data_IF_516944364111
#
_entry.id   IF_516944364111
#
_cell.length_a   1.000
_cell.length_b   1.000
_cell.length_c   1.000
_cell.angle_alpha   90.00
_cell.angle_beta   90.00
_cell.angle_gamma   90.00
#
_symmetry.space_group_name_H-M   'P 1'
#
loop_
_entity.id
_entity.type
_entity.pdbx_description
1 polymer ?
#
# COMPACT_ATOMS: atom_id res chain seq x y z
N UNK A 1 -11.43 4.27 3.61
CA UNK A 1 -11.58 2.71 3.43
C UNK A 1 -10.63 2.55 2.07
N UNK A 2 -11.81 3.03 1.11
CA UNK A 2 -11.30 2.21 -0.53
C UNK A 2 -9.94 3.40 -1.10
N UNK A 3 -9.94 4.38 -0.15
CA UNK A 3 -8.12 4.86 -0.58
C UNK A 3 -7.11 3.77 -0.28
N UNK A 4 -7.28 3.62 1.54
CA UNK A 4 -6.40 2.54 1.67
C UNK A 4 -5.86 0.99 1.08
N UNK A 5 -6.84 0.69 0.17
CA UNK A 5 -7.41 -0.12 -0.71
C UNK A 5 -6.66 0.12 -1.92
N UNK A 6 -7.03 1.32 -2.31
CA UNK A 6 -5.74 1.69 -3.44
C UNK A 6 -4.49 1.44 -3.30
N UNK A 7 -4.06 2.29 -2.37
CA UNK A 7 -2.51 2.40 -1.96
C UNK A 7 -2.20 0.97 -1.86
N UNK A 8 -2.70 -0.64 -1.23
CA UNK A 8 -2.40 -1.13 -0.89
C UNK A 8 -1.86 -1.74 -2.00
N UNK A 9 -2.90 -1.82 -3.30
CA UNK A 9 -2.75 -2.34 -4.52
C UNK A 9 -1.50 -2.14 -5.46
N UNK A 10 -1.72 -0.09 -5.10
CA UNK A 10 -0.32 0.24 -6.10
C UNK A 10 1.19 -0.01 -5.30
N UNK A 11 1.30 -0.72 -4.52
CA UNK A 11 2.29 -0.80 -3.49
C UNK A 11 2.73 -2.91 -4.19
N UNK A 12 1.60 -2.97 -4.29
CA UNK A 12 1.50 -4.91 -4.22
C UNK A 12 2.39 -4.89 -5.82
N UNK A 13 1.53 -4.44 -6.62
CA UNK A 13 1.37 -4.23 -7.80
C UNK A 13 1.39 -3.58 -9.16
N UNK A 14 2.66 -3.56 -9.90
CA UNK A 14 2.43 -2.78 -10.91
C UNK A 14 2.68 -3.43 -12.63
N UNK A 15 2.35 -2.72 -13.40
CA UNK A 15 2.15 -2.98 -15.11
C UNK A 15 1.59 -4.78 -14.75
N UNK A 16 0.68 -4.76 -13.87
CA UNK A 16 0.04 -6.65 -14.10
C UNK A 16 0.93 -7.13 -13.21
N UNK A 17 2.44 -6.74 -12.82
CA UNK A 17 3.41 -7.79 -11.74
C UNK A 17 3.28 -7.70 -10.67
N UNK A 18 3.64 -8.85 -9.69
CA UNK A 18 3.74 -8.39 -8.30
C UNK A 18 5.11 -7.82 -8.23
N UNK A 19 5.42 -6.87 -7.62
CA UNK A 19 6.90 -6.26 -7.02
C UNK A 19 6.84 -6.44 -5.55
N UNK A 20 5.96 -6.21 -5.01
CA UNK A 20 5.93 -6.30 -3.35
C UNK A 20 5.23 -7.08 -2.81
N UNK A 21 5.48 -8.18 -1.72
CA UNK A 21 4.61 -9.25 -0.99
C UNK A 21 5.15 -9.02 0.53
N UNK A 22 5.67 -7.87 1.08
CA UNK A 22 6.21 -7.85 2.38
C UNK A 22 4.91 -7.01 2.91
N UNK A 23 4.06 -7.46 3.81
CA UNK A 23 3.11 -7.38 4.80
C UNK A 23 3.33 -5.54 5.14
N UNK A 24 5.18 -5.51 5.71
CA UNK A 24 5.61 -4.71 6.35
C UNK A 24 5.95 -3.63 5.40
N UNK A 25 6.11 -3.62 4.24
CA UNK A 25 6.17 -2.74 3.17
C UNK A 25 4.53 -1.66 2.60
N UNK A 26 4.27 -2.72 2.05
CA UNK A 26 2.60 -2.48 1.83
C UNK A 26 1.91 -1.80 2.71
N UNK A 27 2.03 -1.78 3.89
CA UNK A 27 1.21 -0.70 4.84
C UNK A 27 2.07 0.45 5.36
N UNK A 28 3.42 0.48 4.79
CA UNK A 28 4.31 1.22 5.58
C UNK A 28 3.78 3.07 5.29
N UNK A 29 3.45 3.18 4.10
CA UNK A 29 2.63 4.09 3.20
C UNK A 29 1.07 4.63 4.13
N UNK A 30 0.32 3.45 4.71
CA UNK A 30 -0.84 3.80 5.17
C UNK A 30 -0.68 3.84 6.89
N UNK A 31 0.60 3.70 7.24
CA UNK A 31 1.11 3.45 8.80
C UNK A 31 1.05 5.62 8.60
N UNK A 32 1.78 5.73 7.64
CA UNK A 32 1.67 7.46 7.54
C UNK A 32 1.34 8.57 7.34
N UNK A 33 0.33 8.19 6.88
CA UNK A 33 -1.24 8.56 6.63
C UNK A 33 -1.66 8.61 7.51
N UNK A 34 -2.00 7.69 8.35
CA UNK A 34 -2.73 7.73 9.64
C UNK A 34 -2.23 8.47 10.71
N UNK A 35 -0.97 8.73 10.71
CA UNK A 35 -0.59 10.06 11.54
C UNK A 35 -0.56 11.09 11.55
N UNK A 36 -0.97 11.56 10.24
CA UNK A 36 -1.11 12.90 10.21
C UNK A 36 -2.42 13.57 9.32
N UNK A 37 -3.56 12.50 10.21
CA UNK A 37 -5.09 12.68 9.86
C UNK A 37 -5.51 13.19 11.49
#
# INVERSE_FOLDING_TARGET
HLEKVHFMLEEMVMNGCIVETSKQNILAPIQLMEKTS
#
